data_IF_631537604193
#
_entry.id   IF_631537604193
#
_cell.length_a   1.000
_cell.length_b   1.000
_cell.length_c   1.000
_cell.angle_alpha   90.00
_cell.angle_beta   90.00
_cell.angle_gamma   90.00
#
_symmetry.space_group_name_H-M   'P 1'
#
loop_
_entity.id
_entity.type
_entity.pdbx_description
1 polymer ?
#
# COMPACT_ATOMS: atom_id res chain seq x y z
N UNK A 1 -14.26 0.48 2.32
CA UNK A 1 -13.96 1.24 3.86
C UNK A 1 -14.39 2.55 3.60
N UNK A 2 -13.49 3.78 2.96
CA UNK A 2 -14.05 5.43 3.21
C UNK A 2 -15.34 5.14 3.13
N UNK A 3 -15.84 5.36 2.23
CA UNK A 3 -17.31 4.95 1.70
C UNK A 3 -18.24 4.39 2.71
N UNK A 4 -17.93 3.23 3.00
CA UNK A 4 -18.65 2.32 3.97
C UNK A 4 -18.43 3.12 5.32
N UNK A 5 -17.53 4.06 5.76
CA UNK A 5 -17.17 4.14 6.93
C UNK A 5 -18.65 5.70 6.85
N UNK A 6 -18.61 6.28 5.96
CA UNK A 6 -19.63 7.72 5.62
C UNK A 6 -20.79 7.31 5.48
N UNK A 7 -21.08 6.41 5.14
CA UNK A 7 -22.79 5.59 4.74
C UNK A 7 -23.22 4.68 6.17
N UNK A 8 -21.93 4.06 7.18
CA UNK A 8 -23.05 3.60 8.24
C UNK A 8 -22.53 1.72 8.12
N UNK A 9 -21.99 1.78 6.52
CA UNK A 9 -22.70 -0.35 6.36
C UNK A 9 -21.32 -0.66 6.68
N UNK A 10 -21.66 -1.14 8.09
CA UNK A 10 -20.47 -2.71 7.85
C UNK A 10 -19.71 -3.29 7.00
N UNK A 11 -18.53 -3.34 6.99
CA UNK A 11 -17.20 -4.20 6.35
C UNK A 11 -17.21 -5.51 7.13
N UNK A 12 -17.25 -6.45 6.31
CA UNK A 12 -16.66 -8.24 6.49
C UNK A 12 -15.04 -8.41 6.24
N UNK A 13 -14.32 -8.53 7.02
CA UNK A 13 -12.67 -8.53 6.76
C UNK A 13 -12.27 -9.64 6.43
N UNK A 14 -11.09 -10.40 6.07
CA UNK A 14 -10.18 -11.51 7.00
C UNK A 14 -9.99 -11.00 8.05
N UNK A 15 -9.10 -12.15 8.59
CA UNK A 15 -8.72 -11.65 10.26
C UNK A 15 -7.64 -10.54 10.19
N UNK A 16 -7.03 -10.55 9.04
CA UNK A 16 -6.42 -9.25 8.84
C UNK A 16 -4.96 -9.16 9.04
N UNK A 17 -4.13 -10.48 9.16
CA UNK A 17 -2.57 -10.61 9.34
C UNK A 17 -1.81 -10.45 8.47
N UNK A 18 -2.36 -10.31 7.09
CA UNK A 18 -1.37 -10.16 6.01
C UNK A 18 -0.65 -8.90 5.98
N UNK A 19 0.29 -8.72 5.34
CA UNK A 19 1.02 -7.32 4.78
C UNK A 19 0.08 -6.36 3.72
N UNK A 20 0.41 -4.86 3.81
CA UNK A 20 0.03 -4.41 2.81
C UNK A 20 0.74 -3.04 2.60
N UNK A 21 1.49 -3.02 1.54
CA UNK A 21 2.41 -1.73 0.93
C UNK A 21 2.02 -0.88 0.39
N UNK A 22 1.39 0.50 0.91
CA UNK A 22 0.44 1.31 0.22
C UNK A 22 1.34 2.34 0.07
N UNK A 23 1.51 2.94 -0.91
CA UNK A 23 2.10 4.24 -1.48
C UNK A 23 0.83 5.27 -1.90
N UNK A 24 1.62 6.41 -2.07
CA UNK A 24 0.34 7.21 -2.20
C UNK A 24 0.43 7.34 -3.92
N UNK A 25 -0.60 7.75 -4.61
CA UNK A 25 -0.79 7.55 -5.87
C UNK A 25 -0.02 8.77 -6.80
N UNK A 26 0.20 10.21 -5.96
CA UNK A 26 1.25 11.15 -6.89
C UNK A 26 2.51 10.74 -6.16
N UNK A 27 2.74 9.70 -5.44
CA UNK A 27 3.90 9.42 -5.38
C UNK A 27 4.19 8.36 -5.94
N UNK A 28 3.50 7.37 -6.64
CA UNK A 28 3.61 6.51 -7.89
C UNK A 28 3.54 7.01 -9.14
N UNK A 29 2.93 8.40 -9.04
CA UNK A 29 3.08 9.20 -11.04
C UNK A 29 4.46 9.86 -10.95
N UNK A 30 4.97 9.64 -9.70
CA UNK A 30 6.31 10.70 -9.87
C UNK A 30 7.26 9.64 -10.15
N UNK A 31 6.89 8.19 -9.46
CA UNK A 31 7.94 6.91 -9.88
C UNK A 31 8.02 6.43 -11.05
N UNK A 32 6.54 6.78 -11.69
CA UNK A 32 6.81 6.16 -13.03
C UNK A 32 7.36 6.97 -13.97
N UNK A 33 7.19 8.07 -13.60
CA UNK A 33 8.15 10.11 -14.57
C UNK A 33 9.38 9.41 -14.56
N UNK A 34 9.71 9.58 -12.99
CA UNK A 34 11.43 8.89 -13.02
C UNK A 34 11.65 7.56 -13.58
N UNK A 35 11.02 6.41 -13.72
CA UNK A 35 11.38 5.33 -14.64
C UNK A 35 11.45 5.49 -16.16
N UNK A 36 10.65 6.48 -16.62
CA UNK A 36 10.63 6.82 -17.93
C UNK A 36 11.71 7.66 -17.73
N UNK A 37 12.22 8.38 -17.28
CA UNK A 37 13.36 9.29 -17.77
C UNK A 37 14.71 8.23 -17.50
N UNK A 38 15.08 7.47 -16.38
CA UNK A 38 15.31 6.45 -16.56
C UNK A 38 15.84 5.54 -17.91
N UNK A 39 14.76 4.97 -18.48
CA UNK A 39 14.59 4.00 -19.34
C UNK A 39 14.91 4.96 -20.65
N UNK A 40 15.14 6.10 -20.95
CA UNK A 40 15.49 7.31 -21.74
C UNK A 40 17.00 7.03 -21.90
N UNK A 41 17.71 7.07 -20.89
CA UNK A 41 18.96 6.81 -20.91
C UNK A 41 19.58 5.58 -20.56
N UNK A 42 18.65 4.25 -20.44
CA UNK A 42 18.73 2.34 -20.28
C UNK A 42 19.54 2.02 -21.77
N UNK A 43 20.62 1.31 -21.49
CA UNK A 43 21.47 0.37 -22.25
C UNK A 43 20.59 -0.85 -22.46
N UNK A 44 20.11 -1.04 -23.20
CA UNK A 44 19.11 -2.34 -23.76
C UNK A 44 20.18 -3.91 -23.79
N UNK A 45 21.34 -3.48 -23.44
CA UNK A 45 22.53 -4.33 -23.69
C UNK A 45 22.42 -5.06 -21.42
N UNK A 46 21.88 -4.03 -20.78
CA UNK A 46 21.85 -4.39 -19.74
C UNK A 46 20.64 -5.14 -19.55
N UNK A 47 19.75 -5.27 -20.18
CA UNK A 47 18.44 -6.31 -20.07
C UNK A 47 17.13 -5.18 -19.83
N UNK A 48 16.58 -5.66 -19.42
CA UNK A 48 14.75 -5.24 -18.82
C UNK A 48 15.22 -4.88 -17.71
N UNK A 49 14.85 -3.24 -17.78
CA UNK A 49 14.90 -2.07 -16.84
C UNK A 49 13.63 -3.00 -15.60
N UNK A 50 14.28 -3.13 -14.70
CA UNK A 50 12.73 -3.27 -13.74
C UNK A 50 12.99 -2.17 -12.57
N UNK A 51 11.48 -1.91 -12.13
CA UNK A 51 12.11 -0.98 -11.46
C UNK A 51 10.89 -1.22 -9.89
N UNK A 52 10.94 -0.81 -8.69
CA UNK A 52 9.59 -0.97 -8.01
C UNK A 52 9.05 0.16 -7.29
N UNK A 53 7.63 0.71 -7.08
CA UNK A 53 7.35 1.46 -6.39
C UNK A 53 6.73 0.53 -4.97
N UNK A 54 7.34 0.62 -3.94
CA UNK A 54 6.85 0.44 -2.30
C UNK A 54 7.40 1.66 -1.63
N UNK A 55 6.79 1.76 -0.75
CA UNK A 55 6.41 2.76 0.69
C UNK A 55 8.05 1.90 1.44
N UNK A 56 8.49 0.89 1.43
CA UNK A 56 9.09 -0.28 2.11
C UNK A 56 8.91 -0.06 3.71
N UNK A 57 7.29 0.13 4.01
CA UNK A 57 6.59 0.46 5.38
C UNK A 57 5.75 -0.41 4.80
N UNK A 58 5.64 -1.79 4.86
CA UNK A 58 4.40 -2.14 4.90
C UNK A 58 3.79 -2.55 6.38
N UNK A 59 2.61 -2.33 6.75
CA UNK A 59 1.56 -2.72 7.60
C UNK A 59 0.37 -3.80 7.80
N UNK A 60 0.12 -4.23 8.77
CA UNK A 60 -0.79 -5.12 9.02
C UNK A 60 -2.48 -4.50 8.39
N UNK A 61 -3.04 -5.20 7.72
CA UNK A 61 -4.13 -5.13 7.28
C UNK A 61 -4.94 -4.62 8.55
N UNK A 62 -5.07 -5.17 9.91
CA UNK A 62 -5.76 -4.96 10.37
C UNK A 62 -5.36 -4.12 11.60
N UNK A 63 -4.10 -3.76 11.68
CA UNK A 63 -3.82 -2.41 12.06
C UNK A 63 -3.90 -0.90 11.11
N UNK A 64 -4.02 -1.22 9.81
CA UNK A 64 -4.52 -0.37 9.29
C UNK A 64 -6.14 0.25 9.57
N UNK A 65 -7.01 -1.36 9.87
CA UNK A 65 -8.49 -0.48 10.02
C UNK A 65 -8.56 -0.05 11.51
N UNK A 66 -7.71 -0.48 12.56
CA UNK A 66 -7.70 0.55 13.63
C UNK A 66 -7.41 1.78 13.34
N UNK A 67 -6.23 2.36 12.48
CA UNK A 67 -5.36 3.47 12.32
C UNK A 67 -7.03 4.17 11.48
N UNK A 68 -7.47 3.95 10.55
CA UNK A 68 -8.56 4.62 9.68
C UNK A 68 -9.41 5.20 10.67
N UNK A 69 -10.14 4.07 11.52
CA UNK A 69 -11.41 4.67 12.67
C UNK A 69 -10.22 5.51 13.52
N UNK A 70 -8.97 5.50 13.99
CA UNK A 70 -8.45 6.67 14.94
C UNK A 70 -8.89 8.09 13.89
N UNK A 71 -7.95 7.81 12.64
CA UNK A 71 -7.89 8.91 11.87
C UNK A 71 -8.98 9.88 11.30
N UNK A 72 -10.31 9.09 11.32
CA UNK A 72 -11.44 9.38 10.57
C UNK A 72 -12.39 9.84 11.83
N UNK A 73 -12.26 9.86 12.62
CA UNK A 73 -13.36 9.15 14.03
C UNK A 73 -14.70 8.63 13.76
N UNK A 74 -14.31 7.95 12.55
CA UNK A 74 -15.45 6.98 12.42
C UNK A 74 -15.59 5.37 12.74
N UNK A 75 -16.82 5.60 12.87
CA UNK A 75 -17.62 3.96 13.78
C UNK A 75 -17.34 3.34 12.42
N UNK A 76 -16.24 2.68 11.48
CA UNK A 76 -15.92 1.75 10.62
C UNK A 76 -16.32 0.48 11.72
N UNK A 77 -17.92 0.06 11.14
CA UNK A 77 -18.40 -1.20 11.50
C UNK A 77 -17.40 -2.24 10.97
N UNK A 78 -16.66 -2.74 11.15
CA UNK A 78 -15.63 -3.82 10.94
C UNK A 78 -15.77 -5.04 11.45
N UNK A 79 -16.43 -6.38 11.09
CA UNK A 79 -16.73 -7.50 11.13
C UNK A 79 -15.22 -8.59 10.90
N UNK A 80 -14.08 -8.24 12.05
CA UNK A 80 -12.68 -8.55 11.40
C UNK A 80 -12.80 -10.48 11.85
N UNK A 81 -11.73 -11.36 10.78
CA UNK A 81 -12.33 -12.55 10.60
C UNK A 81 -13.72 -12.97 10.00
N UNK A 82 -15.11 -12.50 9.74
CA UNK A 82 -15.82 -12.91 8.89
C UNK A 82 -15.77 -13.98 7.93
N UNK A 83 -14.80 -13.30 7.22
CA UNK A 83 -14.35 -13.93 5.57
C UNK A 83 -12.75 -14.70 6.00
N UNK A 84 -13.03 -15.90 5.57
CA UNK A 84 -11.18 -16.71 5.31
C UNK A 84 -10.57 -16.05 4.85
N UNK A 85 -9.36 -16.06 4.79
CA UNK A 85 -8.10 -15.91 3.89
C UNK A 85 -8.48 -16.70 2.81
N UNK A 86 -8.19 -16.16 1.50
CA UNK A 86 -7.75 -16.51 0.02
C UNK A 86 -7.06 -17.55 0.27
N UNK A 87 -7.38 -18.56 -0.88
CA UNK A 87 -6.45 -20.02 -1.08
C UNK A 87 -5.21 -18.65 -1.72
N UNK A 88 -3.89 -18.94 -1.11
CA UNK A 88 -2.46 -18.40 -1.16
C UNK A 88 -2.67 -17.04 -0.91
N UNK A 89 -3.41 -16.15 0.15
CA UNK A 89 -3.13 -15.01 0.07
C UNK A 89 -1.95 -14.96 0.61
N UNK A 90 -1.54 -14.02 -0.42
CA UNK A 90 0.02 -13.08 -0.11
C UNK A 90 -0.09 -12.46 1.47
N UNK A 91 0.81 -13.53 2.43
CA UNK A 91 0.88 -12.82 4.04
C UNK A 91 1.97 -11.99 4.27
N UNK A 92 3.07 -11.77 3.29
CA UNK A 92 3.94 -10.78 3.15
C UNK A 92 4.33 -9.82 1.67
N UNK A 93 4.57 -8.93 2.21
CA UNK A 93 4.80 -8.11 0.75
C UNK A 93 6.25 -8.11 -0.11
N UNK A 94 6.02 -8.42 -1.36
CA UNK A 94 7.67 -7.76 -1.90
C UNK A 94 8.17 -6.60 -1.70
N UNK A 95 9.80 -7.06 -0.65
CA UNK A 95 10.35 -6.18 -0.64
C UNK A 95 11.96 -5.80 -1.09
N UNK A 96 12.02 -6.72 -1.76
CA UNK A 96 13.49 -6.65 -2.69
C UNK A 96 13.10 -6.36 -4.18
N UNK A 97 13.54 -4.88 -4.26
CA UNK A 97 13.23 -3.65 -5.48
C UNK A 97 14.12 -2.67 -5.27
N UNK A 98 14.54 -2.49 -6.57
CA UNK A 98 14.99 -0.88 -6.53
C UNK A 98 14.01 -0.23 -7.22
N UNK A 99 13.99 1.23 -6.58
CA UNK A 99 13.27 2.07 -6.90
C UNK A 99 13.84 2.72 -8.14
N UNK A 100 13.18 3.60 -8.75
CA UNK A 100 13.43 4.63 -9.75
C UNK A 100 14.49 5.76 -9.58
N UNK A 101 15.67 6.09 -10.04
CA UNK A 101 16.48 6.52 -9.32
C UNK A 101 15.86 7.84 -9.31
N UNK A 102 16.55 8.35 -7.94
CA UNK A 102 15.90 9.64 -7.57
C UNK A 102 14.60 9.75 -6.86
N UNK A 103 13.88 8.34 -7.39
CA UNK A 103 12.55 8.47 -6.40
C UNK A 103 12.38 7.98 -4.97
N UNK A 104 11.85 8.49 -4.48
CA UNK A 104 10.96 7.70 -2.67
C UNK A 104 9.86 8.24 -2.61
N UNK A 105 9.18 7.39 -1.43
CA UNK A 105 7.72 7.67 -1.40
C UNK A 105 7.86 9.13 -0.25
N UNK A 106 6.80 10.15 -0.82
CA UNK A 106 6.58 11.28 -0.03
C UNK A 106 5.45 11.59 1.50
N UNK A 107 4.64 11.02 0.43
CA UNK A 107 3.41 10.76 1.31
C UNK A 107 3.23 10.25 2.28
N UNK A 108 2.67 10.20 3.00
CA UNK A 108 2.68 8.99 4.47
C UNK A 108 1.71 9.47 5.29
N UNK A 109 0.47 9.01 5.39
CA UNK A 109 -1.28 9.24 5.48
C UNK A 109 -1.42 8.84 6.94
N UNK A 110 -0.15 7.86 7.03
CA UNK A 110 -0.54 7.40 8.66
C UNK A 110 0.87 7.42 9.69
N UNK A 111 1.61 8.54 9.30
CA UNK A 111 3.29 8.57 10.17
C UNK A 111 2.54 9.42 11.39
N UNK A 112 1.60 10.10 11.26
CA UNK A 112 0.95 10.82 12.61
C UNK A 112 0.11 10.40 13.44
N UNK A 113 -0.36 9.00 12.87
CA UNK A 113 -1.20 8.54 14.19
C UNK A 113 -0.33 7.62 15.13
N UNK A 114 -0.29 8.81 16.16
CA UNK A 114 0.32 7.54 17.26
C UNK A 114 -0.58 7.93 18.07
#
# INVERSE_FOLDING_TARGET
MIDSAKNHIPIDTTPGDQEIDLVHIDDVCEGVLNGIDELREWNPVNGVLIRGLGSGKPIIVKELIEKIKIKYGLEVEANIGVRPYRPREVMKTYKNFTPPKGWSPKHNEFRNLK
#
